data_IF_811310777375
#
_entry.id   IF_811310777375
#
_cell.length_a   1.000
_cell.length_b   1.000
_cell.length_c   1.000
_cell.angle_alpha   90.00
_cell.angle_beta   90.00
_cell.angle_gamma   90.00
#
_symmetry.space_group_name_H-M   'P 1'
#
loop_
_entity.id
_entity.type
_entity.pdbx_description
1 polymer ?
#
# COMPACT_ATOMS: atom_id res chain seq x y z
N UNK A 1 -9.07 -6.31 12.53
CA UNK A 1 -8.48 -4.67 12.47
C UNK A 1 -7.61 -4.44 11.52
N UNK A 2 -7.90 -3.11 10.48
CA UNK A 2 -6.56 -3.04 9.29
C UNK A 2 -5.85 -2.28 9.86
N UNK A 3 -4.83 -3.22 9.87
CA UNK A 3 -3.24 -2.62 10.61
C UNK A 3 -2.61 -2.25 9.56
N UNK A 4 -2.96 -1.39 8.44
CA UNK A 4 -2.30 -1.12 7.36
C UNK A 4 -1.31 -0.39 7.73
N UNK A 5 -1.07 1.12 8.17
CA UNK A 5 -0.06 1.54 8.79
C UNK A 5 1.07 1.10 8.71
N UNK A 6 1.82 0.37 9.71
CA UNK A 6 3.00 -0.12 9.72
C UNK A 6 3.07 -1.67 8.60
N UNK A 7 2.44 -2.03 8.39
CA UNK A 7 1.81 -2.95 7.56
C UNK A 7 2.06 -3.15 6.12
N UNK A 8 2.39 -1.77 5.38
CA UNK A 8 2.02 -1.39 4.47
C UNK A 8 3.37 -0.55 4.08
N UNK A 9 3.82 -0.37 4.64
CA UNK A 9 5.46 0.56 4.51
C UNK A 9 6.33 -0.82 4.31
N UNK A 10 7.17 -0.44 3.30
CA UNK A 10 7.81 -1.24 2.32
C UNK A 10 9.17 -1.20 3.10
N UNK A 11 9.18 0.21 3.95
CA UNK A 11 10.83 0.70 4.03
C UNK A 11 10.59 1.65 5.12
N UNK A 12 11.57 2.04 6.39
CA UNK A 12 11.21 3.47 6.82
C UNK A 12 10.45 4.87 6.30
N UNK A 13 9.65 5.34 6.15
CA UNK A 13 8.72 6.64 5.58
C UNK A 13 8.69 5.71 4.40
N UNK A 14 8.82 4.64 3.89
CA UNK A 14 8.22 4.50 1.89
C UNK A 14 7.14 3.39 2.46
N UNK A 15 6.15 3.92 1.98
CA UNK A 15 5.28 2.97 1.55
C UNK A 15 4.48 2.75 0.82
N UNK A 16 3.80 1.35 0.48
CA UNK A 16 3.24 1.12 -0.73
C UNK A 16 2.11 1.99 -1.45
N UNK A 17 2.81 2.90 -2.73
CA UNK A 17 1.47 3.86 -3.46
C UNK A 17 0.95 3.23 -4.30
N UNK A 18 -0.21 2.81 -4.40
CA UNK A 18 -1.03 2.37 -5.13
C UNK A 18 -2.72 3.67 -5.32
N UNK A 19 -3.20 3.44 -6.34
CA UNK A 19 -4.54 4.25 -6.43
C UNK A 19 -4.19 5.43 -6.05
N UNK A 20 -5.02 6.09 -5.26
CA UNK A 20 -5.60 7.54 -4.46
C UNK A 20 -4.03 7.85 -3.50
N UNK A 21 -2.81 7.35 -3.34
CA UNK A 21 -1.66 7.46 -2.41
C UNK A 21 -0.59 7.32 -3.78
N UNK A 22 0.18 8.90 -3.25
CA UNK A 22 0.91 9.87 -4.24
C UNK A 22 2.35 8.81 -3.86
N UNK A 23 3.27 8.40 -4.70
CA UNK A 23 4.52 8.10 -4.83
C UNK A 23 5.22 8.40 -3.59
N UNK A 24 5.33 9.60 -3.43
CA UNK A 24 5.70 10.96 -2.53
C UNK A 24 5.10 10.69 -1.23
N UNK A 25 3.94 10.01 -1.18
CA UNK A 25 3.18 9.45 0.28
C UNK A 25 4.36 9.03 1.61
N UNK A 26 4.32 9.32 2.94
CA UNK A 26 5.29 8.74 3.53
C UNK A 26 4.84 9.05 5.08
N UNK A 27 5.21 7.84 5.88
CA UNK A 27 4.63 7.83 7.21
C UNK A 27 5.33 8.38 7.79
N UNK A 28 4.77 9.57 8.32
CA UNK A 28 5.53 10.92 9.33
C UNK A 28 5.97 9.76 10.98
N UNK A 29 6.86 10.18 11.84
CA UNK A 29 7.10 9.37 12.99
C UNK A 29 6.07 9.58 14.18
N UNK A 30 4.96 10.73 14.11
CA UNK A 30 3.46 11.29 14.67
C UNK A 30 2.38 10.25 14.43
N UNK A 31 2.15 9.85 12.85
CA UNK A 31 1.53 8.89 12.27
C UNK A 31 1.91 7.42 13.05
N UNK A 32 3.02 7.32 13.06
CA UNK A 32 3.41 5.83 13.11
C UNK A 32 3.11 5.50 14.82
N UNK A 33 3.39 6.69 15.49
CA UNK A 33 3.64 6.78 17.32
C UNK A 33 2.00 6.30 17.42
N UNK A 34 1.46 7.11 17.13
CA UNK A 34 0.08 6.92 17.34
C UNK A 34 -0.88 5.99 16.89
N UNK A 35 -0.29 5.31 15.91
CA UNK A 35 -1.04 4.32 15.24
C UNK A 35 -0.54 2.84 16.32
N UNK A 36 0.75 3.06 16.80
CA UNK A 36 1.15 2.56 17.27
C UNK A 36 0.23 2.12 18.80
N UNK A 37 0.39 3.13 19.69
CA UNK A 37 -0.47 3.21 20.83
C UNK A 37 -1.92 3.04 20.77
N UNK A 38 -2.34 3.77 19.40
CA UNK A 38 -4.15 3.56 19.67
C UNK A 38 -4.27 2.08 18.95
N UNK A 39 -3.47 1.21 18.76
CA UNK A 39 -3.75 -0.10 18.09
C UNK A 39 -2.90 -1.29 18.65
N UNK A 40 -1.97 -0.56 20.00
CA UNK A 40 -1.18 -1.63 20.10
C UNK A 40 -0.24 -2.81 19.82
N UNK A 41 0.38 -1.87 18.60
CA UNK A 41 1.28 -2.81 17.55
C UNK A 41 3.07 -3.27 18.47
N UNK A 42 2.84 -2.84 19.49
CA UNK A 42 4.11 -3.60 20.05
C UNK A 42 5.57 -3.14 19.19
N UNK A 43 5.69 -1.97 18.75
CA UNK A 43 6.54 -1.23 18.42
C UNK A 43 7.29 -0.28 18.86
N UNK A 44 8.67 -0.15 18.90
CA UNK A 44 9.35 1.24 20.07
C UNK A 44 8.84 2.28 20.04
N UNK A 45 8.14 3.11 18.83
CA UNK A 45 8.01 4.31 18.54
C UNK A 45 7.00 4.47 19.29
N UNK A 46 6.83 5.41 20.19
CA UNK A 46 5.57 6.09 20.99
C UNK A 46 5.21 7.46 21.12
N UNK A 47 3.78 7.70 21.43
CA UNK A 47 3.57 9.10 21.61
C UNK A 47 4.69 9.97 22.11
N UNK A 48 4.41 9.41 23.53
CA UNK A 48 5.07 10.21 24.58
C UNK A 48 6.87 10.43 24.07
N UNK A 49 7.38 9.79 23.46
CA UNK A 49 8.76 9.97 23.09
C UNK A 49 9.11 11.03 22.22
N UNK A 50 7.96 11.57 20.99
CA UNK A 50 8.24 12.47 20.59
C UNK A 50 8.38 13.84 20.56
N UNK A 51 9.70 14.27 19.49
CA UNK A 51 9.95 15.74 20.35
C UNK A 51 9.22 16.72 19.88
N UNK A 52 8.85 17.68 20.18
CA UNK A 52 7.52 18.71 20.14
C UNK A 52 8.37 19.84 19.76
N UNK A 53 8.50 20.62 18.59
CA UNK A 53 9.44 21.92 18.20
C UNK A 53 8.55 22.79 17.10
N UNK A 54 8.97 24.07 17.43
CA UNK A 54 8.22 25.16 16.67
C UNK A 54 8.49 24.95 14.94
N UNK A 55 9.40 24.90 14.38
CA UNK A 55 10.19 24.71 13.63
C UNK A 55 9.81 23.12 12.24
N UNK A 56 9.07 22.37 12.88
CA UNK A 56 8.87 21.63 12.25
C UNK A 56 7.82 21.70 10.67
N UNK A 57 7.68 20.74 10.16
CA UNK A 57 7.04 20.54 8.37
C UNK A 57 5.62 21.45 8.81
N UNK A 58 4.69 21.84 8.26
CA UNK A 58 3.33 22.06 8.19
C UNK A 58 2.25 20.33 8.85
N UNK A 59 2.91 19.59 8.29
CA UNK A 59 2.25 18.61 8.30
C UNK A 59 1.91 18.05 10.51
N UNK A 60 3.21 18.76 10.76
CA UNK A 60 2.93 18.48 12.29
C UNK A 60 2.67 19.17 13.33
N UNK A 61 1.96 20.43 12.65
CA UNK A 61 0.93 21.08 13.66
C UNK A 61 1.34 21.08 15.29
N UNK A 62 2.19 21.95 15.73
CA UNK A 62 3.62 21.64 16.57
C UNK A 62 2.24 21.71 18.22
N UNK A 63 1.17 22.59 17.97
CA UNK A 63 0.24 22.28 18.93
C UNK A 63 -0.62 21.54 19.16
N UNK A 64 -1.13 20.87 18.08
CA UNK A 64 -2.21 19.71 17.67
C UNK A 64 -1.24 18.72 18.29
N UNK A 65 -0.15 18.59 18.24
CA UNK A 65 1.21 17.13 18.23
C UNK A 65 1.56 17.25 19.89
N UNK A 66 1.74 18.59 20.33
CA UNK A 66 1.90 18.49 22.16
C UNK A 66 0.66 18.76 22.53
N UNK A 67 -0.54 18.39 22.25
CA UNK A 67 -2.31 18.33 22.90
C UNK A 67 -2.17 16.53 22.45
N UNK A 68 -2.09 16.13 21.78
CA UNK A 68 -2.01 14.34 21.78
C UNK A 68 -0.86 13.71 22.65
N UNK A 69 0.21 15.00 23.13
CA UNK A 69 1.26 14.14 23.67
C UNK A 69 0.63 14.86 25.59
N UNK A 70 0.48 15.68 25.68
CA UNK A 70 0.01 16.01 26.61
C UNK A 70 -1.61 15.85 27.45
N UNK A 71 -2.38 15.58 26.55
CA UNK A 71 -4.09 15.05 27.13
C UNK A 71 -4.36 13.92 25.91
N UNK A 72 -3.94 13.36 25.28
CA UNK A 72 -4.51 12.21 24.59
C UNK A 72 -4.24 10.89 25.78
N UNK A 73 -5.59 11.02 25.70
CA UNK A 73 -5.71 9.30 26.56
C UNK A 73 -5.74 8.77 24.85
N UNK A 74 -4.90 7.92 24.47
CA UNK A 74 -4.78 6.69 23.47
C UNK A 74 -5.30 5.63 24.02
N UNK A 75 -6.18 5.50 23.97
CA UNK A 75 -6.97 3.75 25.08
C UNK A 75 -6.34 2.74 23.71
N UNK A 76 -5.56 1.75 24.21
CA UNK A 76 -5.64 1.06 23.22
C UNK A 76 -6.86 0.11 22.94
N UNK A 77 -6.95 -0.34 21.35
CA UNK A 77 -8.36 -0.91 21.26
C UNK A 77 -8.25 -2.32 21.99
N UNK A 78 -9.31 -2.79 22.56
CA UNK A 78 -9.94 -3.79 23.23
C UNK A 78 -9.53 -5.37 22.90
N UNK A 79 -9.25 -5.26 21.51
CA UNK A 79 -8.78 -6.06 20.92
C UNK A 79 -7.74 -6.28 20.13
N UNK A 80 -6.57 -5.58 21.16
CA UNK A 80 -5.22 -5.36 20.46
C UNK A 80 -4.52 -6.94 20.46
N UNK A 81 -3.78 -6.75 19.71
CA UNK A 81 -2.85 -7.73 18.94
C UNK A 81 -1.68 -8.19 20.17
N UNK A 82 -2.13 -9.40 20.70
CA UNK A 82 -1.50 -10.04 22.10
C UNK A 82 -0.21 -10.09 21.82
N UNK A 83 0.55 -9.17 20.80
CA UNK A 83 1.78 -9.77 20.15
C UNK A 83 2.80 -8.54 19.77
N UNK A 84 4.20 -7.80 20.41
CA UNK A 84 5.33 -7.44 19.83
C UNK A 84 5.57 -8.19 18.70
N UNK A 85 4.93 -8.91 17.71
CA UNK A 85 5.17 -9.22 16.12
C UNK A 85 5.93 -8.32 15.77
N UNK A 86 7.88 -7.64 15.44
CA UNK A 86 8.26 -7.44 14.57
C UNK A 86 7.16 -7.38 13.32
N UNK A 87 6.88 -6.33 12.42
CA UNK A 87 6.08 -6.22 11.39
C UNK A 87 6.44 -7.57 10.03
N UNK A 88 7.83 -7.91 10.07
CA UNK A 88 8.19 -9.29 9.62
C UNK A 88 8.97 -8.73 8.00
N UNK A 89 9.05 -9.40 7.37
CA UNK A 89 9.66 -9.82 6.04
C UNK A 89 8.77 -9.28 4.99
N UNK A 90 7.26 -10.05 5.34
CA UNK A 90 6.19 -9.81 4.38
C UNK A 90 4.67 -8.72 5.13
N UNK A 91 3.95 -8.56 4.29
CA UNK A 91 2.83 -8.18 4.78
C UNK A 91 1.68 -8.23 3.66
N UNK A 92 0.76 -9.46 4.05
CA UNK A 92 0.08 -9.65 3.16
C UNK A 92 -1.23 -9.28 3.44
N UNK A 93 -2.47 -8.35 2.65
CA UNK A 93 -3.38 -8.21 2.68
C UNK A 93 -4.87 -8.91 2.53
N UNK A 94 -5.33 -9.76 2.79
CA UNK A 94 -6.32 -10.63 1.91
C UNK A 94 -7.45 -9.69 1.69
N UNK A 95 -8.08 -8.79 2.35
CA UNK A 95 -9.27 -8.06 1.89
C UNK A 95 -9.08 -7.58 0.55
N UNK A 96 -7.80 -7.08 0.44
CA UNK A 96 -7.44 -5.90 -0.66
C UNK A 96 -6.69 -6.65 -1.62
N UNK A 97 -5.83 -8.10 -1.46
CA UNK A 97 -5.01 -8.42 -2.60
C UNK A 97 -3.90 -7.77 -2.33
N UNK A 98 -3.34 -7.14 -1.50
CA UNK A 98 -2.03 -6.24 -1.63
C UNK A 98 -0.88 -7.11 -0.66
N UNK A 99 0.17 -7.20 -1.26
CA UNK A 99 1.33 -8.17 -0.69
C UNK A 99 2.75 -7.06 -0.81
N UNK A 100 3.11 -6.67 0.80
CA UNK A 100 4.46 -6.10 0.59
C UNK A 100 5.44 -6.54 0.89
N UNK A 101 6.51 -6.63 0.39
CA UNK A 101 7.60 -7.55 0.61
C UNK A 101 8.74 -6.54 1.09
N UNK A 102 9.00 -6.44 1.93
CA UNK A 102 10.86 -5.74 2.32
C UNK A 102 12.03 -6.69 2.53
N UNK A 103 12.86 -5.75 2.57
CA UNK A 103 14.33 -6.12 2.65
C UNK A 103 14.87 -6.94 3.74
N UNK A 104 15.57 -7.71 3.49
CA UNK A 104 16.15 -8.28 4.74
C UNK A 104 17.27 -7.53 5.19
N UNK A 105 17.93 -7.75 6.51
CA UNK A 105 19.40 -7.20 6.84
C UNK A 105 20.40 -7.41 5.45
N UNK A 106 20.83 -5.94 4.79
CA UNK A 106 22.22 -5.91 4.55
C UNK A 106 21.23 -5.35 2.47
N UNK A 107 19.85 -5.70 2.47
CA UNK A 107 19.28 -5.21 1.16
C UNK A 107 18.22 -4.13 1.38
N UNK A 108 18.08 -3.48 0.13
CA UNK A 108 17.71 -2.54 0.42
C UNK A 108 16.50 -2.03 -0.35
N UNK A 109 16.30 -3.53 -1.45
CA UNK A 109 14.68 -3.30 -2.49
C UNK A 109 13.80 -3.98 -1.39
N UNK A 110 12.75 -3.14 -1.89
CA UNK A 110 11.51 -3.60 -1.32
C UNK A 110 10.35 -3.63 -2.70
N UNK A 111 9.57 -4.44 -2.84
CA UNK A 111 8.32 -4.58 -3.69
C UNK A 111 7.12 -5.18 -3.27
N UNK A 112 6.25 -4.19 -3.76
CA UNK A 112 4.61 -4.35 -3.46
C UNK A 112 3.96 -4.58 -4.67
N UNK A 113 2.99 -5.52 -4.47
CA UNK A 113 1.91 -5.58 -5.86
C UNK A 113 0.84 -5.75 -5.45
N UNK A 114 -0.20 -5.32 -6.00
CA UNK A 114 -1.60 -5.08 -5.88
C UNK A 114 -2.13 -6.37 -6.50
N UNK A 115 -2.92 -7.46 -5.77
CA UNK A 115 -3.61 -8.54 -6.62
C UNK A 115 -5.60 -7.87 -7.00
N UNK A 116 -5.71 -7.46 -6.45
CA UNK A 116 -7.14 -6.70 -6.77
C UNK A 116 -7.47 -5.36 -6.52
N UNK A 117 -8.74 -4.64 -6.82
CA UNK A 117 -9.43 -3.33 -6.38
C UNK A 117 -9.96 -3.14 -5.01
N UNK A 118 -10.53 -1.86 -4.75
CA UNK A 118 -10.51 -1.23 -3.30
C UNK A 118 -12.43 -0.62 -3.81
N UNK A 119 -13.28 -1.21 -4.37
CA UNK A 119 -14.66 -1.59 -4.50
C UNK A 119 -14.88 0.21 -5.15
N UNK A 120 -15.51 0.99 -4.65
CA UNK A 120 -15.89 1.91 -5.33
C UNK A 120 -14.81 3.28 -5.35
N UNK A 121 -14.20 3.23 -4.76
CA UNK A 121 -12.77 4.28 -5.21
C UNK A 121 -11.93 3.29 -6.31
N UNK A 122 -11.75 2.48 -6.95
CA UNK A 122 -10.65 1.26 -7.10
C UNK A 122 -10.47 2.33 -8.40
N UNK A 123 -8.42 2.46 -8.48
CA UNK A 123 -8.06 2.17 -9.77
C UNK A 123 -8.80 1.09 -10.94
N UNK A 124 -8.30 0.92 -12.06
CA UNK A 124 -8.00 -0.21 -13.02
C UNK A 124 -6.64 -0.30 -13.10
N UNK A 125 -6.32 -0.85 -12.07
CA UNK A 125 -5.01 -1.56 -11.25
C UNK A 125 -4.39 -2.98 -11.28
N UNK A 126 -5.54 -3.92 -11.54
CA UNK A 126 -4.76 -5.03 -11.20
C UNK A 126 -3.99 -5.54 -11.35
N UNK A 127 -3.20 -6.02 -10.45
CA UNK A 127 -1.99 -6.35 -10.81
C UNK A 127 -0.64 -5.31 -10.70
N UNK A 128 -1.14 -4.14 -10.54
CA UNK A 128 -0.02 -3.04 -10.33
C UNK A 128 1.26 -3.16 -9.24
N UNK A 129 2.15 -2.51 -9.61
CA UNK A 129 2.94 -2.95 -8.38
C UNK A 129 4.16 -1.96 -8.36
N UNK A 130 4.67 -1.41 -6.90
CA UNK A 130 5.56 -0.95 -6.52
C UNK A 130 7.13 -1.38 -6.38
N UNK A 131 8.04 -0.70 -6.88
CA UNK A 131 9.23 -1.06 -6.23
C UNK A 131 9.92 0.10 -5.35
N UNK A 132 10.64 0.19 -3.79
CA UNK A 132 11.49 0.60 -3.22
C UNK A 132 12.58 0.48 -3.19
N UNK A 133 12.98 1.57 -2.94
CA UNK A 133 14.80 1.28 -2.91
C UNK A 133 14.87 2.13 -1.64
N UNK A 134 15.80 2.11 -0.60
CA UNK A 134 15.66 2.69 0.62
C UNK A 134 14.28 3.33 1.38
N UNK A 135 14.72 5.18 1.21
CA UNK A 135 13.46 5.72 1.91
C UNK A 135 12.58 5.97 0.21
N UNK A 136 12.99 5.40 -1.51
CA UNK A 136 12.66 6.25 -2.22
C UNK A 136 11.78 4.93 -2.92
N UNK A 137 10.51 5.69 -3.89
CA UNK A 137 9.62 4.82 -4.84
C UNK A 137 10.32 4.99 -6.32
N UNK A 138 11.16 4.60 -6.96
CA UNK A 138 12.08 5.09 -8.17
C UNK A 138 10.58 4.70 -9.45
N UNK A 139 9.87 3.49 -9.41
CA UNK A 139 8.89 3.17 -10.40
C UNK A 139 7.82 2.01 -9.84
N UNK A 140 6.76 1.90 -10.33
CA UNK A 140 5.79 1.51 -10.36
C UNK A 140 4.61 2.23 -10.72
N UNK A 141 3.18 1.82 -9.82
CA UNK A 141 2.22 2.90 -9.68
C UNK A 141 2.17 4.01 -9.45
N UNK A 142 1.67 5.00 -10.49
CA UNK A 142 2.02 6.35 -10.44
C UNK A 142 1.23 6.94 -9.36
N UNK A 143 0.53 6.42 -8.58
CA UNK A 143 -0.45 6.90 -7.36
C UNK A 143 -1.92 8.12 -7.67
N UNK A 144 -1.68 9.12 -7.07
CA UNK A 144 -2.86 9.71 -7.01
C UNK A 144 -3.13 10.48 -8.43
N UNK A 145 -3.90 11.16 -8.70
CA UNK A 145 -4.20 12.01 -9.49
C UNK A 145 -4.52 13.58 -9.05
N UNK A 146 -4.82 14.60 -10.04
CA UNK A 146 -5.63 15.44 -9.68
C UNK A 146 -7.29 15.24 -9.28
N UNK A 147 -7.89 15.08 -8.42
CA UNK A 147 -9.23 15.53 -7.90
C UNK A 147 -9.99 16.27 -9.13
N UNK A 148 -11.19 16.60 -10.08
CA UNK A 148 -11.74 17.12 -10.80
C UNK A 148 -13.35 16.63 -10.37
N UNK A 149 -14.34 17.39 -10.54
CA UNK A 149 -15.45 16.88 -11.31
C UNK A 149 -15.38 15.56 -11.79
N UNK A 150 -14.84 15.24 -13.10
CA UNK A 150 -14.44 14.34 -13.29
C UNK A 150 -14.20 13.36 -12.86
N UNK A 151 -13.60 12.99 -11.70
CA UNK A 151 -13.23 12.00 -10.96
C UNK A 151 -14.11 11.31 -10.38
N UNK A 152 -15.68 12.30 -9.54
CA UNK A 152 -16.60 11.84 -9.33
C UNK A 152 -17.62 11.56 -10.47
N UNK A 153 -17.63 11.74 -11.96
CA UNK A 153 -18.63 11.10 -13.23
C UNK A 153 -18.27 9.80 -13.59
N UNK A 154 -19.38 9.37 -14.30
CA UNK A 154 -18.96 7.97 -14.92
C UNK A 154 -17.71 8.25 -16.03
N UNK A 155 -17.15 9.61 -16.23
CA UNK A 155 -16.52 9.69 -17.11
C UNK A 155 -14.64 9.54 -16.44
N UNK A 156 -14.78 9.05 -15.08
CA UNK A 156 -13.59 8.98 -14.54
C UNK A 156 -12.92 7.99 -14.91
N UNK A 157 -12.27 6.93 -15.51
CA UNK A 157 -11.71 6.21 -15.78
C UNK A 157 -11.37 6.72 -17.16
N UNK A 158 -11.59 7.72 -18.09
CA UNK A 158 -11.05 8.38 -19.20
C UNK A 158 -9.86 8.91 -18.59
N UNK A 159 -9.72 9.05 -16.65
CA UNK A 159 -8.30 9.91 -16.51
C UNK A 159 -7.14 9.09 -16.29
N UNK A 160 -6.11 9.37 -17.36
CA UNK A 160 -4.82 8.09 -17.20
C UNK A 160 -4.63 7.31 -15.95
N UNK A 161 -4.73 8.10 -15.21
CA UNK A 161 -3.91 8.03 -13.34
C UNK A 161 -5.16 6.98 -12.56
N UNK A 162 -6.39 7.07 -13.49
CA UNK A 162 -7.72 6.22 -12.95
C UNK A 162 -7.84 4.95 -13.78
N UNK A 163 -7.23 4.99 -14.94
CA UNK A 163 -7.54 4.23 -15.68
C UNK A 163 -6.32 3.01 -15.78
N UNK A 164 -6.39 1.48 -16.44
CA UNK A 164 -5.27 1.26 -16.97
C UNK A 164 -4.13 1.43 -17.26
N UNK A 165 -4.64 2.79 -18.25
CA UNK A 165 -3.69 3.33 -19.55
C UNK A 165 -2.15 3.71 -18.28
N UNK A 166 -2.41 4.77 -16.92
CA UNK A 166 -1.38 5.01 -15.92
C UNK A 166 -0.89 3.74 -15.46
N UNK A 167 -1.14 2.68 -15.28
CA UNK A 167 -0.86 1.66 -14.19
C UNK A 167 0.15 1.00 -14.75
N UNK A 168 1.25 0.10 -14.25
CA UNK A 168 2.07 -0.86 -14.68
C UNK A 168 1.65 -2.19 -15.45
N UNK A 169 0.59 -2.31 -15.68
CA UNK A 169 -0.37 -3.62 -16.10
C UNK A 169 -0.28 -3.15 -17.74
N UNK A 170 -0.77 -4.61 -18.24
CA UNK A 170 -0.76 -5.05 -19.90
C UNK A 170 -1.92 -3.89 -20.31
N UNK A 171 -1.50 -3.58 -21.83
CA UNK A 171 -2.57 -3.63 -22.77
C UNK A 171 -3.35 -4.73 -23.34
N UNK A 172 -3.85 -4.97 -22.96
CA UNK A 172 -3.88 -6.65 -23.97
C UNK A 172 -5.34 -7.08 -25.23
N UNK A 173 -4.23 -6.89 -26.12
CA UNK A 173 -5.10 -6.74 -27.62
C UNK A 173 -6.06 -5.45 -27.84
N UNK A 174 -5.25 -4.20 -27.49
CA UNK A 174 -5.19 -3.03 -27.41
C UNK A 174 -6.55 -2.56 -26.29
N UNK A 175 -6.86 -3.59 -25.68
CA UNK A 175 -8.18 -3.65 -24.39
C UNK A 175 -7.40 -2.80 -23.01
N UNK A 176 -8.00 -2.02 -22.48
CA UNK A 176 -7.69 -1.48 -21.27
C UNK A 176 -8.40 -2.24 -20.07
N UNK A 177 -8.25 -2.16 -19.07
CA UNK A 177 -8.96 -3.18 -18.02
C UNK A 177 -10.44 -2.59 -17.78
N UNK A 178 -11.21 -3.30 -17.39
CA UNK A 178 -12.84 -3.36 -16.92
C UNK A 178 -12.38 -2.37 -15.88
N UNK A 179 -13.75 -1.93 -14.61
CA UNK A 179 -13.63 -1.31 -13.78
C UNK A 179 -13.53 -2.41 -12.38
N UNK A 180 -12.25 -2.33 -11.46
CA UNK A 180 -11.71 -2.87 -11.02
C UNK A 180 -13.01 -3.44 -9.98
N UNK A 181 -13.65 -2.52 -9.74
CA UNK A 181 -15.23 -3.11 -8.94
C UNK A 181 -15.98 -4.11 -9.13
N UNK A 182 -15.84 -4.45 -10.52
CA UNK A 182 -16.73 -5.56 -11.14
C UNK A 182 -15.86 -7.13 -10.93
N UNK A 183 -14.11 -6.70 -10.87
CA UNK A 183 -13.52 -7.94 -11.03
C UNK A 183 -12.82 -8.00 -9.40
N UNK A 184 -13.14 -9.92 -9.49
CA UNK A 184 -12.91 -10.29 -8.08
C UNK A 184 -11.51 -10.68 -8.55
N UNK A 185 -10.25 -10.05 -7.47
CA UNK A 185 -8.80 -10.82 -8.04
C UNK A 185 -8.68 -12.53 -7.99
N UNK A 186 -7.90 -13.07 -8.21
CA UNK A 186 -7.75 -14.51 -8.19
C UNK A 186 -6.17 -14.26 -8.06
N UNK A 187 -5.84 -14.91 -6.77
CA UNK A 187 -4.53 -14.83 -6.39
C UNK A 187 -4.23 -16.04 -6.57
N UNK A 188 -3.39 -16.46 -7.48
CA UNK A 188 -2.98 -18.39 -7.71
C UNK A 188 -2.45 -19.25 -6.71
N UNK A 189 -1.05 -18.50 -5.92
CA UNK A 189 -0.04 -19.15 -5.22
C UNK A 189 0.53 -17.28 -4.87
N UNK A 190 1.16 -18.26 -3.30
CA UNK A 190 1.73 -17.36 -2.24
C UNK A 190 2.71 -18.52 -1.63
N UNK A 191 3.98 -17.26 -1.44
CA UNK A 191 5.13 -18.06 -0.95
C UNK A 191 5.81 -16.94 -0.39
N UNK A 192 5.80 -17.14 0.96
CA UNK A 192 6.43 -15.79 1.75
C UNK A 192 7.03 -16.33 2.70
N UNK A 193 8.77 -16.61 2.71
CA UNK A 193 9.56 -17.09 3.65
C UNK A 193 10.58 -15.86 3.63
N UNK A 194 11.40 -16.30 4.60
CA UNK A 194 12.98 -14.99 4.83
C UNK A 194 13.75 -14.94 4.08
N UNK A 195 13.89 -16.08 3.06
CA UNK A 195 14.86 -16.01 1.39
C UNK A 195 13.89 -15.65 0.16
N UNK A 196 12.67 -15.54 -0.12
CA UNK A 196 11.36 -15.43 -1.16
C UNK A 196 10.09 -14.99 -0.74
N UNK A 197 10.18 -13.55 -1.14
CA UNK A 197 8.18 -13.58 -1.54
C UNK A 197 8.09 -13.87 -2.67
N UNK A 198 6.74 -14.60 -3.14
CA UNK A 198 6.38 -14.72 -3.98
C UNK A 198 4.97 -14.96 -4.51
N UNK A 199 4.71 -13.72 -5.11
CA UNK A 199 2.74 -14.26 -5.85
C UNK A 199 2.65 -14.54 -6.82
N UNK A 200 1.52 -15.06 -7.07
CA UNK A 200 1.23 -15.37 -8.64
C UNK A 200 -0.24 -15.03 -8.06
N UNK A 201 -0.94 -14.14 -9.59
CA UNK A 201 -2.12 -13.78 -9.85
C UNK A 201 -2.88 -13.89 -11.03
N UNK A 202 -4.00 -14.16 -11.43
CA UNK A 202 -4.42 -13.87 -12.66
C UNK A 202 -5.53 -12.63 -13.23
N UNK A 203 -4.98 -12.02 -14.20
CA UNK A 203 -5.45 -10.92 -14.46
C UNK A 203 -6.66 -10.76 -15.62
N UNK A 204 -6.82 -12.19 -15.91
CA UNK A 204 -7.60 -12.17 -17.30
C UNK A 204 -9.31 -11.62 -17.28
N UNK A 205 -9.94 -11.97 -15.82
CA UNK A 205 -10.67 -11.37 -15.72
C UNK A 205 -11.29 -9.84 -15.89
N UNK A 206 -9.97 -8.63 -15.24
CA UNK A 206 -9.64 -7.61 -15.76
C UNK A 206 -10.19 -7.27 -17.09
N UNK A 207 -10.28 -7.90 -18.19
CA UNK A 207 -10.26 -7.35 -19.62
C UNK A 207 -11.12 -8.75 -20.38
N UNK A 208 -11.89 -7.66 -21.06
CA UNK A 208 -12.80 -7.97 -22.18
C UNK A 208 -12.40 -8.33 -22.97
N UNK A 209 -11.44 -9.35 -23.05
CA UNK A 209 -11.04 -10.05 -24.29
C UNK A 209 -11.66 -11.31 -24.94
N UNK A 210 -12.27 -11.65 -25.46
CA UNK A 210 -13.28 -13.15 -25.34
C UNK A 210 -12.01 -14.07 -25.88
N UNK A 211 -11.30 -14.10 -26.35
CA UNK A 211 -10.11 -14.84 -26.59
C UNK A 211 -9.04 -15.32 -25.28
N UNK A 212 -9.01 -14.25 -24.52
CA UNK A 212 -7.83 -14.28 -23.50
C UNK A 212 -8.25 -15.51 -22.74
N UNK A 213 -7.54 -16.61 -22.47
CA UNK A 213 -7.86 -17.33 -22.01
C UNK A 213 -7.42 -17.58 -20.33
N UNK A 214 -5.54 -17.45 -20.32
CA UNK A 214 -5.21 -16.71 -19.03
C UNK A 214 -4.48 -15.42 -19.44
N UNK A 215 -3.96 -14.79 -18.08
CA UNK A 215 -2.94 -13.58 -17.99
C UNK A 215 -2.33 -13.95 -16.70
N UNK A 216 -1.52 -13.95 -16.69
CA UNK A 216 -0.61 -14.51 -15.07
C UNK A 216 0.31 -13.15 -14.79
N UNK A 217 0.71 -12.86 -13.79
CA UNK A 217 1.60 -12.50 -13.45
C UNK A 217 2.16 -12.64 -11.86
N UNK A 218 3.29 -12.90 -11.71
CA UNK A 218 4.32 -13.15 -10.90
C UNK A 218 5.06 -12.08 -10.40
N UNK A 219 5.41 -11.92 -9.24
CA UNK A 219 6.20 -11.09 -8.64
C UNK A 219 7.17 -11.96 -7.84
N UNK A 220 8.51 -11.69 -7.63
CA UNK A 220 9.13 -12.55 -6.91
C UNK A 220 10.30 -11.66 -6.68
N UNK A 221 10.47 -11.56 -5.07
CA UNK A 221 11.47 -10.81 -4.65
C UNK A 221 12.04 -11.78 -3.96
N UNK A 222 13.36 -12.00 -4.36
CA UNK A 222 14.44 -12.45 -4.05
C UNK A 222 15.57 -12.21 -3.18
N UNK A 223 15.90 -12.38 -1.34
CA UNK A 223 16.32 -11.76 -0.83
C UNK A 223 18.22 -12.15 -0.16
N UNK A 224 18.24 -13.09 -1.25
CA UNK A 224 19.49 -13.80 -0.91
C UNK A 224 20.82 -12.69 -1.63
#
# INVERSE_FOLDING_TARGET
>A
MALYGYRIEMLPNNVAAFGDAPTKTRMDEFSRSYANDALNLGQSQHLAALAVAAGQAGNDAPLAKAAFVLFGEVRPATNALASSQAIGLSSYFDSVGVLVSRPAAGSRLAVSIKAGGNENHSHNDVGSYTIGLATEQPTGDVGATQYSAKTFSKDRYSIPAISSWGHPVPVVAGTLQLQADKIKPRVLSTRLTDDIDEITINMADAYSVPVLRSLTRTLMHDRR
#
